data_IF_321451693383
#
_entry.id   IF_321451693383
#
_cell.length_a   1.000
_cell.length_b   1.000
_cell.length_c   1.000
_cell.angle_alpha   90.00
_cell.angle_beta   90.00
_cell.angle_gamma   90.00
#
_symmetry.space_group_name_H-M   'P 1'
#
loop_
_entity.id
_entity.type
_entity.pdbx_description
1 polymer ?
#
# COMPACT_ATOMS: atom_id res chain seq x y z
N UNK A 1 6.89 -5.10 27.08
CA UNK A 1 6.30 -5.94 26.34
C UNK A 1 5.94 -5.38 24.75
N UNK A 2 6.25 -5.63 23.88
CA UNK A 2 5.69 -5.45 22.46
C UNK A 2 4.27 -4.72 22.21
N UNK A 3 4.63 -4.12 21.41
CA UNK A 3 3.46 -3.37 21.10
C UNK A 3 2.28 -4.45 20.89
N UNK A 4 2.37 -5.41 19.87
CA UNK A 4 1.33 -7.03 20.12
C UNK A 4 1.06 -7.26 20.73
N UNK A 5 1.81 -7.30 21.89
CA UNK A 5 1.57 -7.89 23.09
C UNK A 5 0.66 -6.91 23.93
N UNK A 6 0.88 -5.56 24.13
CA UNK A 6 -0.13 -4.73 24.59
C UNK A 6 -1.51 -4.49 24.05
N UNK A 7 -1.70 -4.72 22.27
CA UNK A 7 -3.10 -4.76 21.81
C UNK A 7 -3.72 -6.18 22.29
N UNK A 8 -2.79 -7.04 22.20
CA UNK A 8 -3.28 -8.68 22.38
C UNK A 8 -3.97 -8.73 23.72
N UNK A 9 -3.80 -7.78 25.00
CA UNK A 9 -3.69 -7.96 26.11
C UNK A 9 -5.10 -6.84 26.69
N UNK A 10 -4.90 -5.94 25.63
CA UNK A 10 -6.20 -4.79 25.78
C UNK A 10 -7.74 -5.48 25.02
N UNK A 11 -7.58 -6.27 23.63
CA UNK A 11 -8.09 -7.27 23.21
C UNK A 11 -8.79 -7.86 24.24
N UNK A 12 -7.89 -9.00 24.76
CA UNK A 12 -8.47 -9.76 25.98
C UNK A 12 -9.27 -9.21 27.00
N UNK A 13 -8.61 -8.02 27.66
CA UNK A 13 -9.61 -7.09 28.82
C UNK A 13 -11.32 -6.65 28.32
N UNK A 14 -10.73 -6.73 27.05
CA UNK A 14 -12.13 -5.91 26.63
C UNK A 14 -13.39 -7.21 26.18
N UNK A 15 -12.39 -8.25 26.00
CA UNK A 15 -13.55 -9.46 25.87
C UNK A 15 -13.69 -10.01 27.13
N UNK A 16 -13.14 -9.93 27.96
CA UNK A 16 -12.92 -10.92 29.15
C UNK A 16 -14.24 -11.30 29.95
N UNK A 17 -15.33 -10.33 30.12
CA UNK A 17 -16.65 -10.46 30.66
C UNK A 17 -17.52 -10.84 29.53
N UNK A 18 -17.06 -11.94 28.77
CA UNK A 18 -18.66 -12.17 27.72
C UNK A 18 -19.62 -12.82 28.67
N UNK A 19 -20.77 -12.11 28.30
CA UNK A 19 -22.08 -12.24 28.84
C UNK A 19 -23.16 -12.51 27.33
N UNK A 20 -22.69 -14.33 27.39
CA UNK A 20 -23.54 -14.75 26.05
C UNK A 20 -22.54 -15.23 25.20
N UNK A 21 -23.02 -15.83 23.68
CA UNK A 21 -22.22 -15.83 22.75
C UNK A 21 -21.78 -14.77 21.73
N UNK A 22 -21.91 -13.32 22.43
CA UNK A 22 -21.90 -12.22 21.48
C UNK A 22 -21.66 -10.97 22.50
N UNK A 23 -20.81 -10.14 21.63
CA UNK A 23 -20.36 -9.01 22.28
C UNK A 23 -21.22 -7.93 22.58
N UNK A 24 -21.30 -7.16 23.72
CA UNK A 24 -22.21 -6.04 24.14
C UNK A 24 -21.53 -4.70 23.48
N UNK A 25 -22.62 -3.85 22.45
CA UNK A 25 -22.37 -2.93 22.05
C UNK A 25 -21.44 -1.87 22.58
N UNK A 26 -21.10 -1.81 23.92
CA UNK A 26 -19.94 -0.95 24.96
C UNK A 26 -18.48 -2.40 24.38
N UNK A 27 -18.69 -3.11 24.30
CA UNK A 27 -17.04 -4.03 24.10
C UNK A 27 -17.22 -3.63 22.47
N UNK A 28 -17.81 -3.92 21.42
CA UNK A 28 -18.07 -3.12 20.45
C UNK A 28 -17.40 -2.46 20.04
N UNK A 29 -17.57 -0.90 20.84
CA UNK A 29 -17.19 0.22 20.70
C UNK A 29 -15.34 -0.01 20.83
N UNK A 30 -15.50 -0.20 22.12
CA UNK A 30 -14.09 -0.61 22.53
C UNK A 30 -13.17 -1.30 21.98
N UNK A 31 -13.11 -2.55 21.30
CA UNK A 31 -12.69 -2.92 20.20
C UNK A 31 -12.18 -2.21 18.41
N UNK A 32 -13.61 -1.83 18.45
CA UNK A 32 -13.28 -0.26 17.41
C UNK A 32 -12.62 0.23 17.37
N UNK A 33 -12.28 0.95 18.87
CA UNK A 33 -11.34 2.03 19.35
C UNK A 33 -9.81 1.04 19.09
N UNK A 34 -9.51 0.08 19.74
CA UNK A 34 -8.33 -0.45 19.95
C UNK A 34 -7.95 -1.10 18.00
N UNK A 35 -9.11 -1.14 17.14
CA UNK A 35 -8.91 -1.40 16.12
C UNK A 35 -8.42 -0.31 15.63
N UNK A 36 -8.72 0.79 15.78
CA UNK A 36 -8.39 1.85 15.17
C UNK A 36 -7.41 2.94 15.68
N UNK A 37 -6.40 2.20 16.93
CA UNK A 37 -4.87 2.28 17.36
C UNK A 37 -3.88 1.30 16.92
N UNK A 38 -4.36 0.13 16.69
CA UNK A 38 -3.89 -0.78 15.77
C UNK A 38 -3.11 -0.38 14.48
N UNK A 39 -4.65 0.02 13.69
CA UNK A 39 -4.20 0.68 12.22
C UNK A 39 -2.86 1.90 12.46
N UNK A 40 -3.01 2.86 13.51
CA UNK A 40 -2.52 3.70 13.63
C UNK A 40 -0.84 3.39 13.71
N UNK A 41 -1.02 2.27 14.12
CA UNK A 41 0.76 1.58 14.87
C UNK A 41 1.06 1.07 14.20
N UNK A 42 0.12 0.61 12.79
CA UNK A 42 0.42 0.09 11.86
C UNK A 42 1.35 0.90 10.95
N UNK A 43 0.70 1.96 10.48
CA UNK A 43 1.28 3.10 9.93
C UNK A 43 1.93 3.63 10.16
N UNK A 44 2.37 4.00 11.41
CA UNK A 44 3.68 4.43 12.10
C UNK A 44 4.77 3.45 12.04
N UNK A 45 4.90 2.37 12.02
CA UNK A 45 5.94 1.28 11.70
C UNK A 45 5.80 0.56 12.79
N UNK A 46 5.28 0.74 14.21
CA UNK A 46 5.75 0.42 15.63
C UNK A 46 4.69 -1.16 16.02
N UNK A 47 4.23 -1.77 14.61
CA UNK A 47 3.54 -3.14 14.75
C UNK A 47 3.77 -3.28 13.10
N UNK A 48 4.20 -4.54 12.77
CA UNK A 48 4.12 -5.11 11.25
C UNK A 48 3.05 -5.35 11.05
N UNK A 49 2.65 -5.72 9.90
CA UNK A 49 1.45 -6.41 8.70
C UNK A 49 0.87 -7.19 9.09
N UNK A 50 1.96 -8.51 9.64
CA UNK A 50 1.45 -9.56 9.89
C UNK A 50 1.23 -9.91 11.12
N UNK A 51 1.87 -8.75 12.46
CA UNK A 51 1.02 -8.73 13.34
C UNK A 51 -0.29 -8.06 14.11
N UNK A 52 -0.65 -7.52 12.82
CA UNK A 52 -1.87 -6.31 12.62
C UNK A 52 -2.58 -7.50 12.47
N UNK A 53 -2.65 -8.00 11.78
CA UNK A 53 -3.10 -9.29 10.75
C UNK A 53 -3.88 -10.50 11.75
N UNK A 54 -2.64 -10.22 12.33
CA UNK A 54 -3.03 -11.81 13.70
C UNK A 54 -4.20 -10.86 14.85
N UNK A 55 -3.87 -9.94 15.23
CA UNK A 55 -4.81 -8.92 16.19
C UNK A 55 -6.20 -8.71 15.56
N UNK A 56 -6.26 -8.34 14.50
CA UNK A 56 -7.39 -8.41 13.80
C UNK A 56 -8.18 -9.55 13.80
N UNK A 57 -7.49 -10.89 13.43
CA UNK A 57 -8.50 -12.20 13.45
C UNK A 57 -8.68 -12.68 15.21
N UNK A 58 -7.76 -12.02 15.56
CA UNK A 58 -8.42 -12.53 17.01
C UNK A 58 -9.88 -11.75 17.30
N UNK A 59 -9.51 -10.34 16.98
CA UNK A 59 -10.98 -9.30 17.16
C UNK A 59 -11.89 -10.28 16.50
N UNK A 60 -12.11 -10.82 15.12
CA UNK A 60 -12.93 -11.84 14.71
C UNK A 60 -13.62 -12.89 15.14
N UNK A 61 -12.82 -13.20 15.41
CA UNK A 61 -12.78 -14.72 16.72
C UNK A 61 -13.58 -14.26 17.77
N UNK A 62 -13.55 -13.32 17.96
CA UNK A 62 -14.53 -12.73 19.50
C UNK A 62 -15.73 -12.35 18.93
N UNK A 63 -16.20 -12.66 17.85
CA UNK A 63 -17.87 -12.29 17.06
C UNK A 63 -17.51 -10.21 16.82
N UNK A 64 -16.62 -9.73 16.62
CA UNK A 64 -16.48 -8.21 15.99
C UNK A 64 -16.76 -8.21 14.78
N UNK A 65 -17.59 -7.72 13.87
CA UNK A 65 -17.22 -7.92 12.65
C UNK A 65 -16.78 -6.26 12.18
N UNK A 66 -15.78 -6.64 12.22
CA UNK A 66 -14.86 -5.40 11.76
C UNK A 66 -15.24 -4.97 10.51
N UNK A 67 -15.26 -3.24 10.47
CA UNK A 67 -15.58 -3.19 8.89
C UNK A 67 -13.94 -3.58 8.26
N UNK A 68 -14.51 -4.38 7.08
CA UNK A 68 -13.68 -4.52 5.82
C UNK A 68 -12.90 -3.24 5.36
N UNK A 69 -11.40 -3.47 5.07
CA UNK A 69 -10.23 -2.79 5.52
C UNK A 69 -10.85 -1.75 4.59
N UNK A 70 -10.53 -0.31 3.94
CA UNK A 70 -10.29 0.78 2.83
C UNK A 70 -9.87 -0.72 1.70
N UNK A 71 -10.65 -1.31 1.26
CA UNK A 71 -10.22 -2.01 -0.29
C UNK A 71 -8.70 -1.74 -0.77
N UNK A 72 -7.79 -2.73 -0.70
CA UNK A 72 -6.47 -2.30 -1.25
C UNK A 72 -6.84 -1.28 -2.85
N UNK A 73 -5.97 0.25 -2.59
CA UNK A 73 -6.33 1.14 -3.59
C UNK A 73 -6.99 1.08 -5.17
N UNK A 74 -8.53 0.46 -5.48
CA UNK A 74 -8.57 0.11 -6.19
C UNK A 74 -8.45 0.67 -7.44
N UNK A 75 -7.52 0.71 -8.18
CA UNK A 75 -7.33 1.49 -9.57
C UNK A 75 -8.26 1.64 -10.20
N UNK A 76 -8.73 2.98 -10.62
CA UNK A 76 -9.53 2.80 -11.22
C UNK A 76 -9.07 2.72 -12.61
N UNK A 77 -9.84 1.13 -13.63
CA UNK A 77 -9.25 0.89 -14.56
C UNK A 77 -9.79 1.52 -15.96
N UNK A 78 -10.56 2.64 -15.72
CA UNK A 78 -10.72 3.45 -16.73
C UNK A 78 -9.82 4.32 -17.21
N UNK A 79 -9.13 4.97 -15.79
CA UNK A 79 -8.28 6.04 -15.96
C UNK A 79 -7.01 5.43 -16.14
N UNK A 80 -6.72 3.99 -15.71
CA UNK A 80 -5.16 3.09 -16.03
C UNK A 80 -5.71 2.76 -17.76
N UNK A 81 -6.32 2.73 -18.20
CA UNK A 81 -6.61 2.70 -19.70
C UNK A 81 -6.62 3.91 -20.60
N UNK A 82 -6.60 5.02 -19.97
CA UNK A 82 -6.51 6.30 -20.52
C UNK A 82 -5.19 6.82 -20.52
N UNK A 83 -4.72 6.15 -19.22
CA UNK A 83 -2.79 6.56 -19.11
C UNK A 83 -2.12 5.28 -19.65
N UNK A 84 -2.13 4.40 -20.55
CA UNK A 84 -1.44 3.61 -21.49
C UNK A 84 -2.22 3.66 -22.39
N UNK A 85 -3.61 4.38 -22.97
CA UNK A 85 -3.53 4.73 -24.22
C UNK A 85 -2.38 5.95 -24.45
N UNK A 86 -2.36 6.89 -23.54
CA UNK A 86 -1.32 8.21 -23.76
C UNK A 86 -0.19 7.62 -23.88
N UNK A 87 0.34 6.56 -22.85
CA UNK A 87 1.69 5.75 -23.16
C UNK A 87 2.15 5.45 -24.13
N UNK A 88 0.86 4.38 -24.84
CA UNK A 88 1.07 4.25 -26.33
C UNK A 88 1.86 4.77 -27.23
N UNK A 89 0.86 6.22 -27.71
CA UNK A 89 1.47 7.10 -28.23
C UNK A 89 2.73 7.97 -28.23
N UNK A 90 3.60 7.49 -27.26
CA UNK A 90 4.59 7.81 -26.75
C UNK A 90 5.57 7.25 -27.59
N UNK A 91 6.82 8.49 -28.23
CA UNK A 91 8.03 7.08 -28.92
C UNK A 91 8.79 6.72 -27.81
N UNK A 92 8.78 7.02 -26.81
CA UNK A 92 9.33 6.00 -25.69
C UNK A 92 8.71 4.02 -25.83
N UNK A 93 7.47 3.96 -25.99
CA UNK A 93 6.73 3.07 -26.32
C UNK A 93 7.36 2.19 -27.87
N UNK A 94 7.60 3.17 -28.54
CA UNK A 94 8.53 2.45 -29.56
C UNK A 94 9.89 2.34 -29.72
N UNK A 95 10.68 2.45 -28.49
CA UNK A 95 11.86 1.78 -28.06
C UNK A 95 11.73 0.95 -27.29
N UNK A 96 10.70 0.47 -26.79
CA UNK A 96 10.24 -0.54 -25.14
C UNK A 96 10.02 -2.02 -26.62
N UNK A 97 9.05 -1.43 -27.35
CA UNK A 97 8.79 -2.44 -28.66
C UNK A 97 9.92 -2.86 -29.57
N UNK A 98 10.94 -2.15 -29.79
CA UNK A 98 12.31 -1.99 -30.34
C UNK A 98 13.27 -3.09 -29.45
N UNK A 99 13.48 -2.59 -28.29
CA UNK A 99 14.18 -3.60 -27.00
C UNK A 99 14.16 -5.00 -27.34
N UNK A 100 12.16 -5.17 -26.80
CA UNK A 100 11.97 -6.53 -27.16
C UNK A 100 12.18 -7.28 -27.95
N UNK A 101 11.95 -6.98 -29.46
CA UNK A 101 12.31 -7.70 -30.16
C UNK A 101 14.11 -7.63 -30.11
N UNK A 102 14.99 -6.80 -29.73
CA UNK A 102 16.64 -7.33 -29.67
C UNK A 102 16.69 -8.22 -28.51
N UNK A 103 15.68 -8.64 -27.21
CA UNK A 103 15.80 -9.34 -26.60
C UNK A 103 15.80 -10.86 -27.00
N UNK A 104 14.69 -10.76 -27.95
CA UNK A 104 14.03 -12.04 -28.55
C UNK A 104 15.57 -12.75 -29.86
N UNK A 105 16.05 -11.55 -30.30
CA UNK A 105 17.50 -11.91 -30.83
C UNK A 105 18.16 -12.33 -30.58
N UNK A 106 19.10 -11.52 -29.13
CA UNK A 106 20.08 -11.94 -28.40
C UNK A 106 19.48 -13.43 -27.47
N UNK A 107 18.31 -14.05 -27.58
CA UNK A 107 17.88 -15.23 -26.94
C UNK A 107 18.03 -16.21 -28.44
N UNK A 108 18.21 -15.75 -29.35
CA UNK A 108 18.34 -16.86 -30.66
C UNK A 108 16.92 -17.04 -31.02
N UNK A 109 15.37 -16.84 -30.56
CA UNK A 109 14.18 -16.99 -30.22
C UNK A 109 13.87 -16.13 -31.89
N UNK A 110 12.57 -16.46 -32.90
CA UNK A 110 12.34 -16.12 -33.88
C UNK A 110 11.36 -14.72 -33.75
N UNK A 111 12.12 -13.72 -34.36
CA UNK A 111 11.20 -12.22 -34.09
C UNK A 111 9.73 -12.44 -34.81
N UNK A 112 8.81 -12.18 -33.79
CA UNK A 112 7.22 -12.46 -33.65
C UNK A 112 6.84 -11.25 -34.93
N UNK A 113 5.58 -11.35 -35.20
CA UNK A 113 4.58 -10.31 -35.66
C UNK A 113 4.85 -9.28 -34.62
N UNK A 114 4.90 -7.74 -35.74
CA UNK A 114 4.96 -6.35 -34.64
C UNK A 114 3.34 -6.28 -33.50
N UNK A 115 2.66 -7.01 -34.26
CA UNK A 115 1.21 -7.29 -33.18
C UNK A 115 1.83 -7.80 -31.83
N UNK A 116 2.76 -8.84 -31.75
CA UNK A 116 2.82 -9.63 -30.57
C UNK A 116 4.00 -8.64 -29.66
N UNK A 117 5.20 -8.27 -30.07
CA UNK A 117 5.66 -7.43 -29.40
C UNK A 117 4.99 -5.98 -28.66
N UNK A 118 4.37 -5.78 -29.62
CA UNK A 118 3.35 -4.39 -29.45
C UNK A 118 2.74 -4.65 -28.53
N UNK A 119 1.55 -5.60 -27.65
CA UNK A 119 0.77 -6.38 -27.08
C UNK A 119 1.58 -6.65 -25.93
N UNK A 120 2.59 -7.31 -25.84
CA UNK A 120 3.52 -7.75 -24.82
C UNK A 120 4.11 -6.48 -24.04
N UNK A 121 4.65 -4.99 -24.84
CA UNK A 121 4.92 -4.04 -24.34
C UNK A 121 3.95 -3.18 -23.65
N UNK A 122 2.62 -3.41 -24.22
CA UNK A 122 1.59 -3.24 -23.67
C UNK A 122 0.94 -3.29 -22.49
N UNK A 123 1.12 -4.48 -22.54
CA UNK A 123 0.60 -5.29 -21.24
C UNK A 123 1.85 -5.29 -19.84
N UNK A 124 3.44 -5.09 -20.29
CA UNK A 124 3.99 -4.79 -19.10
C UNK A 124 3.94 -3.10 -19.11
N UNK A 125 4.20 -2.62 -19.92
CA UNK A 125 3.26 -1.14 -19.38
C UNK A 125 2.24 -0.65 -18.87
N UNK A 126 1.06 -1.77 -18.51
CA UNK A 126 -0.51 -1.84 -17.50
C UNK A 126 -0.26 -2.19 -16.77
N UNK A 127 1.29 -3.21 -16.29
CA UNK A 127 1.28 -3.87 -15.22
C UNK A 127 2.02 -2.87 -14.00
N UNK A 128 3.28 -1.70 -15.18
CA UNK A 128 4.21 -0.58 -14.32
C UNK A 128 3.15 -0.02 -14.60
N UNK A 129 2.08 0.65 -14.60
CA UNK A 129 1.23 2.24 -14.43
C UNK A 129 0.34 1.59 -13.61
N UNK A 130 -0.49 0.32 -13.59
CA UNK A 130 -1.30 0.01 -12.39
C UNK A 130 -0.54 -0.05 -11.42
N UNK A 131 0.66 -0.82 -10.98
CA UNK A 131 2.00 -0.71 -9.77
C UNK A 131 2.21 1.26 -9.42
N UNK A 132 2.35 1.69 -9.83
CA UNK A 132 2.65 2.90 -10.18
C UNK A 132 1.51 3.96 -9.45
N UNK A 133 -0.28 3.37 -9.65
CA UNK A 133 -0.91 4.08 -9.58
C UNK A 133 -1.61 3.35 -8.05
N UNK A 134 -1.44 2.49 -7.97
CA UNK A 134 -1.38 1.72 -6.54
C UNK A 134 -0.93 2.55 -5.38
N UNK A 135 0.87 2.41 -5.69
CA UNK A 135 1.74 3.42 -4.62
C UNK A 135 1.61 5.02 -4.60
N UNK A 136 0.73 5.57 -5.95
CA UNK A 136 -0.16 6.81 -5.50
C UNK A 136 -0.94 6.96 -4.58
N UNK A 137 -2.08 5.97 -4.87
CA UNK A 137 -3.04 5.92 -4.13
C UNK A 137 -2.97 5.58 -3.01
N UNK A 138 -1.95 5.08 -2.73
CA UNK A 138 -1.63 4.83 -1.04
C UNK A 138 -0.67 5.95 -0.14
N UNK A 139 -0.87 7.32 -1.36
CA UNK A 139 -0.08 8.45 -1.07
C UNK A 139 1.51 8.32 -0.66
N UNK A 140 1.88 7.14 -1.00
CA UNK A 140 3.68 6.84 -1.50
C UNK A 140 3.86 7.50 -2.74
N UNK A 141 5.10 7.69 -2.57
CA UNK A 141 6.25 8.32 -3.36
C UNK A 141 7.18 7.59 -4.10
N UNK A 142 7.29 7.28 -5.50
CA UNK A 142 8.30 6.83 -6.37
C UNK A 142 10.04 7.47 -6.01
N UNK A 143 10.52 6.62 -5.50
CA UNK A 143 12.15 6.51 -5.98
C UNK A 143 12.84 5.67 -6.77
N UNK A 144 14.03 6.53 -7.34
CA UNK A 144 14.00 6.12 -8.61
C UNK A 144 15.96 5.88 -7.86
N UNK A 145 16.38 4.40 -7.80
CA UNK A 145 17.93 4.40 -7.51
C UNK A 145 18.37 3.95 -9.16
N UNK A 146 19.13 5.02 -9.42
CA UNK A 146 20.28 4.50 -10.70
C UNK A 146 21.32 4.01 -10.12
N UNK A 147 21.80 3.21 -10.57
CA UNK A 147 22.82 1.76 -10.65
C UNK A 147 24.02 2.75 -11.43
N UNK A 148 25.23 3.48 -10.80
CA UNK A 148 26.22 4.36 -11.76
C UNK A 148 26.51 3.22 -12.62
N UNK A 149 27.20 1.71 -12.30
CA UNK A 149 28.09 0.79 -13.15
C UNK A 149 27.38 -0.05 -13.94
N UNK A 150 26.22 -0.38 -13.90
CA UNK A 150 25.77 -0.91 -15.25
C UNK A 150 24.71 0.05 -15.71
N UNK A 151 24.03 1.15 -15.52
CA UNK A 151 23.26 1.69 -16.33
C UNK A 151 21.77 1.42 -15.89
N UNK A 152 21.46 0.30 -14.70
CA UNK A 152 19.86 -0.22 -14.73
C UNK A 152 19.37 0.75 -13.60
N UNK A 153 18.03 1.00 -13.80
CA UNK A 153 17.94 2.01 -12.64
C UNK A 153 16.50 1.18 -12.26
N UNK A 154 16.64 1.22 -10.57
CA UNK A 154 15.47 0.34 -9.83
C UNK A 154 14.35 1.57 -9.09
N UNK A 155 13.17 1.67 -9.42
CA UNK A 155 11.73 2.09 -8.98
C UNK A 155 11.41 1.69 -7.30
N UNK A 156 11.35 2.03 -6.64
CA UNK A 156 11.13 1.77 -5.23
C UNK A 156 9.96 2.46 -4.85
N UNK A 157 8.71 1.67 -4.50
CA UNK A 157 7.16 2.34 -3.59
C UNK A 157 7.64 2.52 -2.26
N UNK A 158 8.06 4.07 -1.86
CA UNK A 158 8.46 4.30 -0.28
C UNK A 158 7.55 5.43 0.18
N UNK A 159 6.59 5.14 1.33
CA UNK A 159 5.95 5.71 2.18
C UNK A 159 6.40 6.92 2.08
N UNK A 160 5.48 8.29 1.93
CA UNK A 160 5.61 9.59 2.18
C UNK A 160 6.71 9.52 3.97
N UNK A 161 7.49 10.79 4.13
CA UNK A 161 7.82 10.77 5.53
C UNK A 161 6.78 11.44 5.42
N UNK A 162 5.33 11.04 6.78
CA UNK A 162 4.70 11.96 7.41
C UNK A 162 5.79 12.33 7.97
N UNK A 163 5.99 13.81 7.90
CA UNK A 163 6.19 15.42 7.82
C UNK A 163 6.07 15.17 9.93
N UNK A 164 6.73 14.78 11.18
CA UNK A 164 6.71 14.46 12.48
C UNK A 164 6.15 16.24 12.44
N UNK A 165 5.23 16.18 12.36
CA UNK A 165 4.45 17.59 12.71
C UNK A 165 4.71 17.44 14.40
N UNK A 166 5.84 17.93 15.18
CA UNK A 166 5.77 18.09 16.54
C UNK A 166 4.42 19.01 16.87
N UNK A 167 3.51 18.82 17.35
CA UNK A 167 2.59 19.50 17.85
C UNK A 167 3.43 20.23 19.16
N UNK A 168 4.03 20.97 18.61
CA UNK A 168 4.31 22.05 20.00
C UNK A 168 2.91 22.80 20.67
N UNK A 169 2.04 22.32 21.45
CA UNK A 169 1.06 22.38 22.25
C UNK A 169 1.66 23.22 23.26
N UNK A 170 2.20 24.48 23.68
CA UNK A 170 2.26 24.90 24.79
C UNK A 170 3.21 26.26 24.66
N UNK A 171 3.03 27.31 24.51
CA UNK A 171 1.57 28.26 25.19
C UNK A 171 1.35 29.40 24.15
N UNK A 172 0.29 29.24 24.40
CA UNK A 172 -1.01 30.66 24.57
C UNK A 172 -1.24 31.10 26.05
N UNK A 173 -0.19 31.65 26.78
CA UNK A 173 -0.56 32.53 27.58
C UNK A 173 0.22 33.57 27.70
N UNK A 174 1.13 34.42 27.84
CA UNK A 174 0.81 35.51 28.70
C UNK A 174 1.61 36.79 27.95
N UNK A 175 1.28 38.00 27.32
CA UNK A 175 1.70 39.82 27.44
C UNK A 175 1.90 39.76 25.95
N UNK A 176 1.35 40.59 25.52
CA UNK A 176 0.75 42.19 26.02
C UNK A 176 1.50 43.04 26.78
N UNK A 177 2.05 43.56 25.63
CA UNK A 177 2.32 44.99 25.48
C UNK A 177 3.63 45.60 24.83
#
# INVERSE_FOLDING_TARGET
>A
MSKYQEFDAQIFEATKIMIGFSLTDGQKTELLKIAGEIEAACQDGSLSSDERQRLWDTMADCGLELPQHPAEPVVDEAKLQERLAQYMELELFQMDIGELICDYKAQGLPVPTMEQPRDEAAAEARKCLETMMVCEAKGHLWKEKADPENGTSTLSCEPHPVKRTEKKYKDFSQRGR
#
